data_IF_479652876219
#
_entry.id   IF_479652876219
#
_cell.length_a   1.000
_cell.length_b   1.000
_cell.length_c   1.000
_cell.angle_alpha   90.00
_cell.angle_beta   90.00
_cell.angle_gamma   90.00
#
_symmetry.space_group_name_H-M   'P 1'
#
loop_
_entity.id
_entity.type
_entity.pdbx_description
1 polymer ?
#
# COMPACT_ATOMS: atom_id res chain seq x y z
N UNK A 1 -9.02 -3.59 -10.66
CA UNK A 1 -8.90 -4.90 -9.68
C UNK A 1 -10.39 -5.71 -10.64
N UNK A 2 -10.88 -5.11 -11.29
CA UNK A 2 -11.95 -6.23 -12.05
C UNK A 2 -11.55 -7.36 -12.99
N UNK A 3 -10.49 -7.25 -13.59
CA UNK A 3 -9.46 -8.15 -14.68
C UNK A 3 -9.22 -9.07 -13.38
N UNK A 4 -8.63 -9.01 -12.21
CA UNK A 4 -7.96 -10.25 -11.31
C UNK A 4 -9.85 -10.73 -10.98
N UNK A 5 -10.36 -10.05 -10.33
CA UNK A 5 -11.47 -10.61 -9.38
C UNK A 5 -12.74 -11.06 -10.31
N UNK A 6 -12.85 -10.89 -11.58
CA UNK A 6 -14.11 -10.95 -12.30
C UNK A 6 -15.57 -9.81 -11.88
N UNK A 7 -15.43 -8.97 -11.03
CA UNK A 7 -16.18 -8.62 -10.39
C UNK A 7 -16.29 -6.67 -10.87
N UNK A 8 -17.47 -6.34 -11.91
CA UNK A 8 -17.49 -5.07 -12.55
C UNK A 8 -17.64 -4.09 -11.59
N UNK A 9 -16.65 -2.94 -11.74
CA UNK A 9 -17.16 -1.69 -11.31
C UNK A 9 -18.44 -1.25 -10.83
N UNK A 10 -18.87 -1.64 -12.02
CA UNK A 10 -20.77 -0.76 -11.97
C UNK A 10 -21.69 -1.84 -11.20
N UNK A 11 -21.24 -3.15 -10.23
CA UNK A 11 -21.56 -3.49 -9.26
C UNK A 11 -22.01 -2.70 -7.90
N UNK A 12 -20.70 -2.08 -7.95
CA UNK A 12 -20.85 -1.22 -6.32
C UNK A 12 -21.49 -0.50 -6.40
N UNK A 13 -22.44 -0.16 -5.06
CA UNK A 13 -23.43 1.23 -5.42
C UNK A 13 -22.58 2.25 -5.05
N UNK A 14 -23.43 3.06 -4.73
CA UNK A 14 -23.15 4.40 -4.60
C UNK A 14 -22.87 4.27 -3.01
N UNK A 15 -21.94 4.94 -2.16
CA UNK A 15 -22.05 4.97 -0.86
C UNK A 15 -23.01 5.55 -0.10
N UNK A 16 -23.43 7.04 -1.07
CA UNK A 16 -25.02 7.37 -0.53
C UNK A 16 -25.54 6.92 -0.52
N UNK A 17 -26.41 5.49 -1.40
CA UNK A 17 -27.21 4.43 -0.99
C UNK A 17 -27.45 3.70 -0.26
N UNK A 18 -26.59 3.48 0.83
CA UNK A 18 -26.27 2.94 1.24
C UNK A 18 -25.96 3.47 2.77
N UNK A 19 -26.13 2.89 3.88
CA UNK A 19 -25.99 3.42 5.48
C UNK A 19 -24.43 2.44 5.84
N UNK A 20 -24.18 3.30 6.89
CA UNK A 20 -22.92 3.49 7.42
C UNK A 20 -22.34 1.63 7.37
N UNK A 21 -23.52 1.30 8.28
CA UNK A 21 -22.81 -0.24 8.34
C UNK A 21 -22.54 -0.72 7.41
N UNK A 22 -23.47 -0.71 6.22
CA UNK A 22 -23.81 -1.63 4.93
C UNK A 22 -22.71 -1.59 3.88
N UNK A 23 -22.21 0.25 4.29
CA UNK A 23 -20.77 0.51 3.80
C UNK A 23 -19.57 -0.48 4.01
N UNK A 24 -19.50 -0.22 5.82
CA UNK A 24 -18.66 -1.29 6.16
C UNK A 24 -18.54 -2.81 5.79
N UNK A 25 -19.77 -3.31 5.99
CA UNK A 25 -19.81 -4.67 5.50
C UNK A 25 -19.17 -5.05 4.54
N UNK A 26 -19.50 -4.01 3.11
CA UNK A 26 -19.20 -4.55 1.86
C UNK A 26 -18.02 -4.33 1.60
N UNK A 27 -17.17 -3.26 2.68
CA UNK A 27 -15.83 -2.80 2.79
C UNK A 27 -14.82 -3.68 3.28
N UNK A 28 -15.51 -4.34 4.60
CA UNK A 28 -14.37 -5.39 5.08
C UNK A 28 -14.65 -6.84 3.65
N UNK A 29 -15.83 -7.11 3.30
CA UNK A 29 -15.91 -8.19 2.13
C UNK A 29 -14.83 -8.04 1.14
N UNK A 30 -14.46 -6.52 0.73
CA UNK A 30 -13.53 -6.64 -0.62
C UNK A 30 -12.06 -6.65 0.07
N UNK A 31 -12.14 -5.76 1.25
CA UNK A 31 -10.49 -5.90 1.67
C UNK A 31 -9.95 -7.36 1.66
N UNK A 32 -10.89 -8.13 2.44
CA UNK A 32 -11.17 -10.00 2.33
C UNK A 32 -10.90 -10.67 1.23
N UNK A 33 -11.20 -10.18 0.53
CA UNK A 33 -11.34 -10.59 -0.97
C UNK A 33 -9.30 -10.51 -1.48
N UNK A 34 -9.51 -8.69 -1.06
CA UNK A 34 -7.62 -8.42 -1.61
C UNK A 34 -6.64 -9.23 -0.90
N UNK A 35 -7.20 -9.37 0.27
CA UNK A 35 -5.82 -10.37 1.47
C UNK A 35 -5.86 -12.01 1.01
N UNK A 36 -6.83 -12.02 -0.16
CA UNK A 36 -6.80 -13.54 -0.13
C UNK A 36 -6.05 -13.61 -1.53
N UNK A 37 -5.82 -12.42 -2.09
CA UNK A 37 -5.20 -12.41 -3.35
C UNK A 37 -3.35 -11.78 -3.06
N UNK A 38 -3.28 -11.53 -2.08
CA UNK A 38 -2.03 -10.89 -1.14
C UNK A 38 -1.99 -9.16 -1.80
N UNK A 39 -2.98 -8.67 -2.06
CA UNK A 39 -3.38 -7.69 -2.03
C UNK A 39 -3.44 -6.72 -1.02
N UNK A 40 -2.74 -6.15 -0.32
CA UNK A 40 -2.56 -4.96 0.58
C UNK A 40 -2.83 -3.47 0.74
N UNK A 41 -3.76 -2.80 1.19
CA UNK A 41 -4.14 -1.29 1.11
C UNK A 41 -3.65 -0.75 1.94
N UNK A 42 -3.48 0.48 1.61
CA UNK A 42 -2.65 1.52 3.02
C UNK A 42 -3.60 2.86 2.70
N UNK A 43 -3.89 2.74 4.22
CA UNK A 43 -4.94 3.72 4.14
C UNK A 43 -4.45 5.00 5.16
N UNK A 44 -4.52 6.21 4.98
CA UNK A 44 -4.57 7.26 6.32
C UNK A 44 -5.08 6.77 7.65
N UNK A 45 -4.81 6.60 8.63
CA UNK A 45 -5.36 6.29 9.95
C UNK A 45 -6.42 6.73 10.23
N UNK A 46 -6.78 7.74 9.94
CA UNK A 46 -7.99 9.18 9.88
C UNK A 46 -8.93 8.95 9.47
N UNK A 47 -8.78 8.19 8.43
CA UNK A 47 -9.83 8.39 7.08
C UNK A 47 -10.57 7.51 7.35
N UNK A 48 -12.14 8.07 6.89
CA UNK A 48 -13.60 7.38 7.53
C UNK A 48 -13.93 6.09 6.41
N UNK A 49 -14.61 5.46 6.60
CA UNK A 49 -15.17 4.30 6.07
C UNK A 49 -15.94 4.46 4.65
N UNK A 50 -16.60 5.44 4.82
CA UNK A 50 -17.31 5.87 3.64
C UNK A 50 -15.88 6.54 2.62
N UNK A 51 -14.93 6.91 3.06
CA UNK A 51 -14.05 7.51 1.91
C UNK A 51 -13.05 6.37 1.78
N UNK A 52 -12.73 5.72 2.25
CA UNK A 52 -12.19 4.12 2.15
C UNK A 52 -12.83 2.98 1.13
N UNK A 53 -13.98 3.10 1.23
CA UNK A 53 -14.99 2.06 0.11
C UNK A 53 -15.21 2.94 -0.96
N UNK A 54 -15.55 4.29 -0.92
CA UNK A 54 -15.33 5.00 -2.07
C UNK A 54 -14.29 4.96 -3.08
N UNK A 55 -13.34 5.39 -2.60
CA UNK A 55 -11.89 5.48 -3.03
C UNK A 55 -11.64 3.76 -3.73
N UNK A 56 -11.54 2.67 -3.19
CA UNK A 56 -11.51 1.53 -3.39
C UNK A 56 -12.66 1.22 -4.74
N UNK A 57 -13.60 1.65 -4.21
CA UNK A 57 -14.92 1.65 -5.32
C UNK A 57 -14.77 1.71 -6.91
N UNK A 58 -14.02 3.16 -6.86
CA UNK A 58 -13.95 3.88 -7.88
C UNK A 58 -12.89 3.89 -8.37
N UNK A 59 -11.72 3.25 -7.57
CA UNK A 59 -10.40 2.40 -8.77
C UNK A 59 -10.50 1.15 -8.70
N UNK A 60 -11.53 0.15 -9.07
CA UNK A 60 -12.09 -0.60 -8.68
C UNK A 60 -11.65 -1.25 -10.53
N UNK A 61 -12.10 -0.26 -11.22
CA UNK A 61 -11.56 -0.75 -12.71
C UNK A 61 -10.28 -0.73 -13.02
N UNK A 62 -9.17 0.25 -12.02
CA UNK A 62 -7.79 0.37 -12.76
C UNK A 62 -7.34 -1.03 -12.46
N UNK A 63 -6.21 -1.05 -13.72
CA UNK A 63 -5.22 -2.32 -14.14
C UNK A 63 -3.81 -2.33 -13.74
N UNK A 64 -3.65 -0.95 -12.74
CA UNK A 64 -2.46 -1.14 -12.32
C UNK A 64 -1.45 -2.38 -11.43
N UNK A 65 -2.77 -2.83 -11.04
CA UNK A 65 -2.55 -4.25 -9.92
C UNK A 65 -2.30 -5.30 -10.94
N UNK A 66 -0.91 -5.99 -10.01
CA UNK A 66 -0.20 -7.26 -10.95
C UNK A 66 -0.48 -8.00 -10.26
N UNK A 67 -0.71 -9.20 -10.38
CA UNK A 67 -0.96 -10.78 -9.87
C UNK A 67 0.17 -11.01 -9.39
N UNK A 68 1.25 -10.89 -8.06
CA UNK A 68 1.88 -11.46 -7.96
C UNK A 68 1.94 -12.33 -6.66
N UNK A 69 1.37 -13.47 -6.61
CA UNK A 69 0.97 -14.70 -6.42
C UNK A 69 1.76 -14.99 -4.94
N UNK A 70 3.21 -14.92 -4.95
CA UNK A 70 4.37 -15.50 -4.19
C UNK A 70 4.43 -13.93 -3.31
N UNK A 71 4.64 -12.81 -3.87
CA UNK A 71 5.19 -11.81 -3.19
C UNK A 71 4.05 -10.69 -2.56
N UNK A 72 2.79 -10.62 -3.20
CA UNK A 72 1.85 -10.10 -3.12
C UNK A 72 2.09 -8.24 -3.39
N UNK A 73 0.98 -7.54 -3.35
CA UNK A 73 1.40 -6.37 -4.53
C UNK A 73 0.44 -5.39 -3.30
N UNK A 74 1.01 -4.46 -2.95
CA UNK A 74 1.04 -3.20 -1.90
C UNK A 74 0.31 -2.10 -3.13
N UNK A 75 -0.57 -1.80 -3.16
CA UNK A 75 -2.06 -1.09 -3.55
C UNK A 75 -1.83 0.42 -2.74
N UNK A 76 -1.11 1.40 -3.56
CA UNK A 76 -1.38 2.70 -2.73
C UNK A 76 -2.04 3.81 -3.94
N UNK A 77 -2.69 4.17 -3.46
CA UNK A 77 -3.76 5.39 -4.11
C UNK A 77 -3.13 6.68 -4.26
N UNK A 78 -1.95 7.23 -3.94
CA UNK A 78 -1.17 8.31 -3.60
C UNK A 78 -1.21 8.58 -5.41
N UNK A 79 -1.14 9.69 -5.74
CA UNK A 79 -0.90 10.02 -7.05
C UNK A 79 0.47 11.32 -7.28
N UNK A 80 1.20 11.13 -6.11
CA UNK A 80 1.85 11.87 -6.34
C UNK A 80 1.83 13.34 -5.88
N UNK A 81 0.14 14.08 -6.28
CA UNK A 81 -0.07 15.26 -6.24
C UNK A 81 -1.05 15.81 -5.26
N UNK A 82 -1.52 16.34 -4.17
CA UNK A 82 -2.28 16.27 -2.96
C UNK A 82 -3.34 16.83 -3.17
N UNK A 83 -3.21 17.57 -4.30
CA UNK A 83 -4.71 18.06 -5.32
C UNK A 83 -5.02 17.27 -5.91
N UNK A 84 -4.39 15.85 -6.30
CA UNK A 84 -5.20 14.82 -7.31
C UNK A 84 -5.70 13.64 -6.28
N UNK A 85 -5.52 13.97 -4.88
CA UNK A 85 -5.36 12.63 -4.22
C UNK A 85 -7.14 12.32 -3.68
N UNK A 86 -7.29 10.82 -4.45
CA UNK A 86 -8.67 10.60 -3.44
C UNK A 86 -9.09 10.33 -2.26
N UNK A 87 -8.18 10.69 -1.51
CA UNK A 87 -7.96 10.58 0.04
C UNK A 87 -8.56 12.37 0.71
N UNK A 88 -8.39 12.87 -0.22
CA UNK A 88 -8.82 14.47 -0.51
C UNK A 88 -8.22 15.61 1.09
N UNK A 89 -8.91 15.80 2.23
CA UNK A 89 -7.75 16.50 3.34
C UNK A 89 -7.11 15.68 4.30
N UNK A 90 -7.48 14.28 3.72
CA UNK A 90 -6.43 12.84 4.38
C UNK A 90 -5.49 12.44 3.19
N UNK A 91 -5.30 13.09 2.23
CA UNK A 91 -3.97 13.05 1.46
C UNK A 91 -2.63 13.01 2.52
N UNK A 92 -2.17 11.93 2.31
CA UNK A 92 -0.82 11.59 3.47
C UNK A 92 0.48 10.78 2.25
N UNK A 93 0.21 11.63 1.31
CA UNK A 93 1.12 11.22 0.18
C UNK A 93 1.98 12.32 0.02
N UNK A 94 3.17 12.15 0.73
CA UNK A 94 4.13 13.34 1.04
C UNK A 94 4.97 13.00 2.50
N UNK A 95 4.07 12.55 3.47
CA UNK A 95 4.53 12.44 4.95
C UNK A 95 5.49 11.44 4.93
N UNK A 96 6.20 10.85 3.85
CA UNK A 96 7.31 9.85 3.84
C UNK A 96 8.12 10.20 5.32
N UNK A 97 7.73 10.20 6.22
CA UNK A 97 8.29 9.64 7.36
C UNK A 97 9.15 8.16 7.36
N UNK A 98 9.88 8.01 6.09
CA UNK A 98 11.29 7.62 6.30
C UNK A 98 12.14 8.11 6.71
N UNK A 99 12.31 8.22 7.97
CA UNK A 99 13.21 8.20 9.10
C UNK A 99 14.34 7.20 8.59
N UNK A 100 15.10 8.15 7.36
CA UNK A 100 16.73 7.78 7.39
C UNK A 100 17.40 8.04 8.63
N UNK A 101 17.01 7.52 9.69
CA UNK A 101 18.08 7.41 11.15
C UNK A 101 19.02 6.32 10.53
N UNK A 102 19.76 6.54 9.20
CA UNK A 102 21.02 6.33 8.53
C UNK A 102 21.97 6.25 10.03
N UNK A 103 21.70 6.17 11.05
CA UNK A 103 22.66 5.97 12.30
C UNK A 103 22.71 4.71 13.09
N UNK A 104 22.33 3.30 12.30
CA UNK A 104 22.78 2.25 12.44
C UNK A 104 23.50 1.74 11.52
N UNK A 105 24.85 1.98 11.14
CA UNK A 105 25.62 1.79 10.55
C UNK A 105 26.04 0.43 11.57
N UNK A 106 26.01 -0.68 10.61
CA UNK A 106 26.37 -1.79 11.62
C UNK A 106 27.87 -1.51 11.80
N UNK A 107 27.68 -2.24 13.24
CA UNK A 107 29.11 -1.50 13.68
C UNK A 107 30.29 -2.35 13.53
N UNK A 108 31.27 -1.46 13.34
CA UNK A 108 32.62 -2.86 12.19
C UNK A 108 33.15 -3.80 13.05
N UNK A 109 33.14 -4.60 12.92
CA UNK A 109 33.56 -6.14 13.05
C UNK A 109 35.13 -5.80 13.64
N UNK A 110 34.68 -5.84 14.85
CA UNK A 110 36.34 -5.53 15.44
C UNK A 110 37.21 -7.01 16.05
N UNK A 111 37.39 -7.23 14.58
CA UNK A 111 38.34 -8.81 14.68
C UNK A 111 39.93 -7.97 14.49
N UNK A 112 40.17 -7.97 15.76
CA UNK A 112 41.20 -8.62 16.47
C UNK A 112 42.83 -8.19 15.43
N UNK A 113 43.56 -7.35 15.89
CA UNK A 113 45.00 -7.38 15.49
C UNK A 113 46.15 -9.08 15.34
N UNK A 114 46.59 -9.14 14.43
CA UNK A 114 47.96 -9.60 13.96
C UNK A 114 48.17 -9.37 12.45
N UNK A 115 48.68 -8.22 12.77
CA UNK A 115 49.76 -8.23 11.32
C UNK A 115 50.54 -9.08 11.07
N UNK A 116 50.94 -9.73 9.61
CA UNK A 116 51.58 -10.05 8.80
C UNK A 116 51.43 -9.50 7.40
N UNK A 117 52.82 -8.84 6.59
CA UNK A 117 52.69 -8.27 5.50
C UNK A 117 52.38 -9.56 4.56
N UNK A 118 51.87 -9.24 3.53
CA UNK A 118 51.88 -10.09 2.27
C UNK A 118 51.79 -9.38 1.34
N UNK A 119 53.24 -8.77 0.65
CA UNK A 119 53.98 -9.18 -0.81
C UNK A 119 52.74 -9.68 -1.77
N UNK A 120 52.77 -9.51 -2.65
CA UNK A 120 51.66 -9.40 -3.60
C UNK A 120 52.55 -9.05 -5.17
N UNK A 121 52.54 -10.70 -5.61
CA UNK A 121 53.49 -9.73 -6.91
C UNK A 121 52.33 -10.25 -8.07
N UNK A 122 52.94 -9.37 -9.08
CA UNK A 122 51.92 -8.94 -10.39
C UNK A 122 53.01 -10.47 -11.33
#
# INVERSE_FOLDING_TARGET
MEGLTGISQSVFPDHIDMNGIQIMEVLIAMLKLLDAYNLKIYYPKELPFELKYQTLADEWNESYVKDLPDSGYDIDFCTGEPQTCPFGEYCDCGDDDFDFNADELPEPDTENNSGEDIDVPF
#
